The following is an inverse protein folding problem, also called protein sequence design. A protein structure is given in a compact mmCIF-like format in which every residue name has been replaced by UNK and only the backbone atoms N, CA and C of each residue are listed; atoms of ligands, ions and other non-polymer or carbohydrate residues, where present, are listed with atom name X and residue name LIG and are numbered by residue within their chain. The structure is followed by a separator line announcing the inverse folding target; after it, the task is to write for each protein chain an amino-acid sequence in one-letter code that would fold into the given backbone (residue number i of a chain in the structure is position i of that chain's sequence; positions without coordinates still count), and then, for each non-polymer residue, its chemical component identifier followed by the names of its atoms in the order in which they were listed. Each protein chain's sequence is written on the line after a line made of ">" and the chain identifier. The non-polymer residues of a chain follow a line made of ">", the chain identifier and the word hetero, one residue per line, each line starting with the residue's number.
data_IF_047117030023
#
_entry.id   IF_047117030023
#
_cell.length_a   1.000
_cell.length_b   1.000
_cell.length_c   1.000
_cell.angle_alpha   90.00
_cell.angle_beta   90.00
_cell.angle_gamma   90.00
#
_symmetry.space_group_name_H-M   'P 1'
#
loop_
_entity.id
_entity.type
_entity.pdbx_description
1 polymer ?
#
# COMPACT_ATOMS: atom_id res chain seq x y z
N UNK A 1 18.13 -10.17 -13.58
CA UNK A 1 18.38 -9.12 -14.57
C UNK A 1 18.53 -10.23 -16.28
N UNK A 2 19.04 -11.14 -16.20
CA UNK A 2 19.45 -12.33 -17.49
C UNK A 2 17.79 -12.56 -17.78
N UNK A 3 17.25 -13.11 -16.55
CA UNK A 3 15.70 -13.96 -16.36
C UNK A 3 14.94 -13.57 -17.52
N UNK A 4 14.52 -12.27 -17.10
CA UNK A 4 13.96 -11.43 -17.74
C UNK A 4 14.03 -10.79 -19.34
N UNK A 5 15.73 -11.08 -19.47
CA UNK A 5 15.61 -10.90 -21.16
C UNK A 5 15.65 -12.28 -21.87
N UNK A 6 15.36 -13.63 -21.09
CA UNK A 6 15.27 -15.01 -21.79
C UNK A 6 13.93 -14.97 -22.49
N UNK A 7 12.82 -13.92 -22.04
CA UNK A 7 11.41 -14.31 -22.71
C UNK A 7 11.09 -13.03 -23.65
N UNK A 8 10.80 -12.67 -25.28
CA UNK A 8 10.21 -12.06 -25.87
C UNK A 8 8.86 -11.71 -25.40
N UNK A 9 8.82 -10.68 -24.43
CA UNK A 9 7.47 -9.95 -23.72
C UNK A 9 7.84 -8.79 -23.52
N UNK A 10 6.57 -7.94 -23.44
CA UNK A 10 6.28 -7.05 -22.69
C UNK A 10 5.55 -7.01 -21.74
N UNK A 11 5.53 -6.95 -20.26
CA UNK A 11 4.75 -7.25 -19.50
C UNK A 11 4.55 -6.16 -17.84
N UNK A 12 3.68 -5.92 -17.63
CA UNK A 12 3.59 -5.18 -16.26
C UNK A 12 3.97 -6.29 -15.23
N UNK A 13 4.38 -5.82 -14.16
CA UNK A 13 4.85 -6.62 -12.92
C UNK A 13 5.28 -5.55 -11.43
N UNK A 14 5.46 -5.92 -10.45
CA UNK A 14 5.82 -5.09 -9.13
C UNK A 14 7.28 -5.95 -8.85
N UNK A 15 8.54 -5.32 -8.42
CA UNK A 15 9.26 -6.14 -7.08
C UNK A 15 8.95 -6.41 -5.71
N UNK A 16 9.03 -7.17 -5.04
CA UNK A 16 8.45 -7.32 -3.48
C UNK A 16 9.62 -8.49 -2.73
N UNK A 17 9.64 -8.42 -1.75
CA UNK A 17 10.34 -8.80 -0.93
C UNK A 17 8.92 -9.48 0.01
N UNK A 18 8.70 -11.22 -0.05
CA UNK A 18 7.94 -12.09 0.35
C UNK A 18 7.34 -11.67 1.35
N UNK A 19 7.75 -10.96 2.50
CA UNK A 19 7.29 -11.26 3.86
C UNK A 19 8.17 -9.54 3.97
N UNK A 20 8.37 -8.43 3.13
CA UNK A 20 8.46 -7.62 3.56
C UNK A 20 7.96 -6.09 3.54
N UNK A 21 8.37 -5.14 3.22
CA UNK A 21 7.91 -3.52 2.91
C UNK A 21 8.76 -3.27 1.93
N UNK A 22 7.94 -2.20 1.13
CA UNK A 22 8.56 -0.84 0.06
C UNK A 22 9.84 -0.24 1.15
N UNK A 23 10.21 -0.17 1.92
CA UNK A 23 11.36 0.09 2.98
C UNK A 23 12.46 -1.18 2.85
N UNK A 24 11.93 -1.78 3.36
CA UNK A 24 12.85 -2.91 3.08
C UNK A 24 13.59 -3.32 1.87
N UNK A 25 12.63 -3.37 0.72
CA UNK A 25 12.94 -3.40 -1.02
C UNK A 25 13.85 -2.37 -1.20
N UNK A 26 13.85 -1.11 -0.68
CA UNK A 26 14.71 0.01 -0.91
C UNK A 26 16.30 -0.16 -0.05
N UNK A 27 16.50 -1.51 0.38
CA UNK A 27 17.70 -1.55 1.38
C UNK A 27 18.45 -2.42 0.51
N UNK A 28 19.46 -2.14 -0.77
CA UNK A 28 20.19 -2.85 -1.53
C UNK A 28 20.54 -4.24 -0.87
N UNK A 29 20.61 -4.08 0.39
CA UNK A 29 21.26 -5.60 1.29
C UNK A 29 20.50 -6.91 1.21
N UNK A 30 18.79 -6.06 0.77
CA UNK A 30 18.02 -7.25 0.91
C UNK A 30 17.02 -7.43 -0.87
N UNK A 31 18.05 -7.45 -1.48
CA UNK A 31 17.50 -7.49 -3.34
C UNK A 31 17.61 -9.30 -3.80
N UNK A 32 18.55 -9.62 -3.10
CA UNK A 32 18.77 -10.96 -2.90
C UNK A 32 17.79 -11.70 -2.48
N UNK A 33 16.66 -11.17 -2.21
CA UNK A 33 15.23 -11.46 -1.72
C UNK A 33 14.38 -11.32 -2.26
N UNK A 34 14.49 -10.33 -3.40
CA UNK A 34 13.68 -9.66 -4.05
C UNK A 34 12.88 -10.90 -4.94
N UNK A 35 11.57 -10.64 -5.45
CA UNK A 35 10.96 -11.37 -6.54
C UNK A 35 10.41 -10.25 -7.45
N UNK A 36 9.95 -10.97 -8.43
CA UNK A 36 9.45 -9.87 -9.35
C UNK A 36 8.69 -10.64 -9.94
N UNK A 37 6.80 -10.11 -9.49
CA UNK A 37 5.66 -10.66 -9.31
C UNK A 37 5.09 -10.04 -10.80
N UNK A 38 4.61 -10.66 -11.55
CA UNK A 38 4.25 -10.49 -13.00
C UNK A 38 2.43 -10.63 -12.88
N UNK A 39 2.00 -9.76 -13.26
CA UNK A 39 0.32 -10.00 -13.17
C UNK A 39 -0.32 -9.38 -14.72
N UNK A 40 0.51 -8.69 -15.51
CA UNK A 40 -0.27 -8.18 -16.75
C UNK A 40 0.89 -8.45 -17.83
N UNK A 41 0.48 -9.02 -18.74
CA UNK A 41 1.08 -9.30 -20.04
C UNK A 41 0.81 -8.42 -21.30
N UNK A 42 1.05 -7.74 -22.27
CA UNK A 42 0.82 -6.49 -23.58
C UNK A 42 1.64 -7.33 -24.61
N UNK A 43 2.47 -8.15 -24.70
CA UNK A 43 2.82 -8.59 -25.76
C UNK A 43 3.72 -9.77 -25.14
N UNK A 44 3.78 -11.08 -26.25
CA UNK A 44 4.39 -12.30 -26.11
C UNK A 44 4.44 -12.53 -27.31
N UNK A 45 6.24 -13.10 -27.34
CA UNK A 45 6.78 -13.43 -28.95
C UNK A 45 6.10 -12.52 -30.54
N UNK A 46 5.69 -11.10 -30.25
CA UNK A 46 5.38 -10.29 -31.39
C UNK A 46 3.54 -10.31 -31.26
N UNK A 47 3.19 -11.32 -30.50
CA UNK A 47 1.81 -10.53 -30.51
C UNK A 47 1.10 -10.20 -29.17
N UNK A 48 0.38 -9.10 -30.18
CA UNK A 48 -0.24 -7.71 -29.37
C UNK A 48 -1.47 -8.51 -28.45
N UNK A 49 -1.49 -8.65 -27.20
CA UNK A 49 -1.91 -8.75 -26.16
C UNK A 49 -3.09 -8.48 -25.15
N UNK A 50 -2.97 -6.57 -25.68
CA UNK A 50 -3.16 -5.60 -24.60
C UNK A 50 -5.40 -5.76 -25.05
N UNK A 51 -5.79 -6.63 -25.90
CA UNK A 51 -6.86 -7.15 -25.96
C UNK A 51 -7.42 -8.01 -25.11
N UNK A 52 -6.84 -8.93 -24.48
CA UNK A 52 -6.87 -10.08 -23.41
C UNK A 52 -7.17 -10.02 -22.10
N UNK A 53 -8.25 -10.68 -22.15
CA UNK A 53 -9.24 -10.48 -20.34
C UNK A 53 -7.95 -11.12 -19.38
N UNK A 54 -8.66 -10.26 -18.31
CA UNK A 54 -6.97 -10.64 -16.84
C UNK A 54 -6.60 -12.03 -17.05
N UNK A 55 -8.22 -12.49 -17.39
CA UNK A 55 -7.79 -14.21 -16.82
C UNK A 55 -7.03 -14.65 -17.69
N UNK A 56 -7.05 -14.34 -19.08
CA UNK A 56 -6.62 -14.88 -19.68
C UNK A 56 -5.17 -14.81 -19.86
N UNK A 57 -4.59 -13.44 -19.55
CA UNK A 57 -3.13 -12.90 -19.26
C UNK A 57 -2.94 -13.78 -18.57
N UNK A 58 -3.49 -14.03 -17.23
CA UNK A 58 -3.33 -14.95 -15.72
C UNK A 58 -2.64 -16.21 -16.72
N UNK A 59 -3.39 -16.69 -17.61
CA UNK A 59 -2.83 -18.30 -17.75
C UNK A 59 -2.17 -18.45 -18.52
N UNK A 60 -1.76 -16.96 -19.36
CA UNK A 60 -0.51 -17.28 -20.19
C UNK A 60 0.77 -16.96 -19.62
N UNK A 61 0.63 -16.15 -18.55
CA UNK A 61 1.66 -16.14 -17.53
C UNK A 61 2.32 -16.97 -16.87
N UNK A 62 1.29 -17.79 -16.29
CA UNK A 62 1.49 -18.92 -15.68
C UNK A 62 2.15 -20.08 -16.08
N UNK A 63 1.75 -19.72 -17.38
CA UNK A 63 2.31 -20.99 -18.20
C UNK A 63 3.84 -20.92 -18.99
N UNK A 64 3.90 -19.17 -19.10
CA UNK A 64 5.81 -18.75 -19.63
C UNK A 64 6.19 -19.22 -18.82
N UNK A 65 5.84 -18.74 -17.02
CA UNK A 65 6.66 -18.98 -16.24
C UNK A 65 6.99 -20.39 -15.81
N UNK A 66 6.06 -21.65 -15.98
CA UNK A 66 6.02 -23.12 -15.57
C UNK A 66 7.28 -23.32 -16.59
N UNK A 67 7.07 -23.07 -18.23
CA UNK A 67 8.13 -23.45 -19.08
C UNK A 67 9.78 -23.07 -18.97
N UNK A 68 9.37 -21.34 -18.55
CA UNK A 68 10.79 -21.43 -18.52
C UNK A 68 11.34 -21.45 -17.00
N UNK A 69 11.07 -22.09 -16.33
CA UNK A 69 11.73 -22.28 -14.78
C UNK A 69 12.12 -21.52 -14.30
N UNK A 70 11.65 -19.64 -14.50
CA UNK A 70 12.43 -18.54 -13.53
C UNK A 70 12.74 -18.73 -11.94
N UNK A 71 13.48 -18.61 -11.77
CA UNK A 71 13.43 -18.43 -10.22
C UNK A 71 13.00 -17.93 -9.14
N UNK A 72 13.84 -16.10 -10.45
CA UNK A 72 13.03 -14.69 -9.42
C UNK A 72 11.73 -14.18 -9.86
N UNK A 73 11.18 -14.58 -11.00
CA UNK A 73 9.88 -13.68 -11.44
C UNK A 73 8.75 -15.37 -11.44
N UNK A 74 8.00 -15.04 -10.82
CA UNK A 74 6.64 -15.52 -10.31
C UNK A 74 5.43 -14.63 -10.67
N UNK A 75 4.16 -15.28 -10.77
CA UNK A 75 3.05 -14.72 -10.51
C UNK A 75 2.44 -14.27 -9.20
N UNK A 76 1.49 -13.08 -8.67
CA UNK A 76 1.39 -13.47 -7.61
C UNK A 76 0.06 -14.51 -7.00
N UNK A 77 -0.15 -14.47 -5.88
CA UNK A 77 -1.21 -15.58 -5.63
C UNK A 77 -2.76 -15.45 -6.32
N UNK A 78 -3.29 -15.95 -7.04
CA UNK A 78 -4.93 -16.17 -7.07
C UNK A 78 -5.62 -17.03 -6.36
N UNK A 79 -6.99 -15.68 -5.57
CA UNK A 79 -7.82 -16.42 -4.78
C UNK A 79 -9.29 -16.38 -5.64
N UNK A 80 -10.09 -17.62 -5.30
CA UNK A 80 -10.69 -18.30 -5.93
C UNK A 80 -12.42 -17.20 -5.57
N UNK A 81 -12.46 -16.69 -4.54
CA UNK A 81 -13.21 -15.47 -3.57
C UNK A 81 -12.13 -14.61 -2.76
N UNK A 82 -12.79 -13.13 -2.88
CA UNK A 82 -12.66 -12.25 -2.11
C UNK A 82 -12.09 -12.35 -0.65
N UNK A 83 -12.83 -13.34 0.11
CA UNK A 83 -12.71 -13.91 1.61
C UNK A 83 -11.69 -15.02 2.05
N UNK A 84 -11.31 -15.27 0.79
CA UNK A 84 -10.13 -16.21 1.03
C UNK A 84 -8.58 -15.63 0.40
N UNK A 85 -8.99 -14.36 0.11
CA UNK A 85 -7.88 -13.53 -0.21
C UNK A 85 -8.00 -12.49 0.69
N UNK A 86 -8.81 -12.43 1.50
CA UNK A 86 -8.65 -11.00 2.09
C UNK A 86 -7.98 -11.83 3.75
N UNK A 87 -8.57 -12.97 4.08
CA UNK A 87 -8.39 -13.84 4.62
C UNK A 87 -6.89 -13.85 4.93
N UNK A 88 -5.86 -14.37 3.69
CA UNK A 88 -4.84 -14.33 3.06
C UNK A 88 -4.27 -13.16 3.56
N UNK A 89 -4.46 -12.33 3.45
CA UNK A 89 -3.70 -10.43 4.00
C UNK A 89 -3.94 -10.57 4.98
N UNK A 90 -5.17 -11.13 5.96
CA UNK A 90 -5.13 -10.71 7.37
C UNK A 90 -3.63 -11.61 8.29
N UNK A 91 -3.50 -13.32 7.95
CA UNK A 91 -2.53 -13.60 8.00
C UNK A 91 -1.25 -13.59 7.86
N UNK A 92 -1.17 -13.15 6.54
CA UNK A 92 0.09 -12.42 5.94
C UNK A 92 0.52 -11.21 5.83
N UNK A 93 1.97 -10.24 5.81
CA UNK A 93 2.49 -9.55 5.62
C UNK A 93 1.70 -8.34 4.52
N UNK A 94 0.99 -8.92 3.91
CA UNK A 94 0.37 -8.45 2.48
C UNK A 94 0.06 -7.68 2.32
N UNK A 95 0.15 -6.03 2.01
CA UNK A 95 -0.51 -4.71 1.60
C UNK A 95 -2.00 -4.82 1.38
N UNK A 96 -2.47 -5.61 0.72
CA UNK A 96 -3.51 -5.75 0.22
C UNK A 96 -3.88 -6.43 -0.92
N UNK A 97 -5.09 -6.57 -1.36
CA UNK A 97 -6.15 -7.26 -2.64
C UNK A 97 -5.93 -5.88 -3.84
N UNK A 98 -5.80 -6.94 -5.25
CA UNK A 98 -6.32 -6.22 -6.59
C UNK A 98 -7.37 -7.09 -7.27
N UNK A 99 -8.72 -6.30 -7.18
CA UNK A 99 -9.57 -6.97 -7.69
C UNK A 99 -9.50 -6.55 -9.61
N UNK A 100 -9.19 -6.96 -10.23
CA UNK A 100 -9.38 -7.11 -11.84
C UNK A 100 -11.06 -7.31 -12.38
N UNK A 101 -11.69 -6.76 -12.88
CA UNK A 101 -12.62 -6.62 -13.70
C UNK A 101 -12.72 -7.95 -15.28
N UNK A 102 -13.29 -8.96 -15.09
CA UNK A 102 -13.35 -9.52 -16.66
C UNK A 102 -13.33 -9.05 -17.34
N UNK A 103 -14.61 -8.31 -17.62
CA UNK A 103 -15.06 -7.33 -18.91
C UNK A 103 -14.77 -6.15 -19.44
N UNK A 104 -14.18 -5.30 -18.69
CA UNK A 104 -13.36 -3.74 -18.89
C UNK A 104 -12.22 -3.44 -18.19
N UNK A 105 -11.73 -4.57 -17.64
CA UNK A 105 -10.40 -4.46 -17.28
C UNK A 105 -9.96 -3.10 -16.48
N UNK A 106 -11.46 -2.78 -15.28
CA UNK A 106 -11.01 -2.23 -14.41
C UNK A 106 -10.50 -2.88 -13.29
N UNK A 107 -9.72 -2.28 -12.05
CA UNK A 107 -9.18 -2.19 -11.38
C UNK A 107 -9.04 -2.00 -9.49
N UNK A 108 -9.89 -2.72 -8.71
CA UNK A 108 -10.03 -1.90 -7.64
C UNK A 108 -8.66 -2.31 -6.64
N UNK A 109 -7.85 -1.28 -6.15
CA UNK A 109 -7.08 -1.81 -5.06
C UNK A 109 -7.43 -1.75 -4.03
N UNK A 110 -7.74 -2.86 -2.63
CA UNK A 110 -8.19 -2.82 -1.79
C UNK A 110 -6.91 -2.82 -0.72
N UNK A 111 -6.83 -2.26 -0.03
CA UNK A 111 -5.62 -1.79 1.50
C UNK A 111 -6.30 -2.53 2.82
N UNK A 112 -5.24 -3.10 3.24
CA UNK A 112 -5.64 -3.47 4.65
C UNK A 112 -4.56 -2.36 5.13
N UNK A 113 -5.46 -1.32 6.31
CA UNK A 113 -5.25 -0.54 6.93
C UNK A 113 -5.14 -0.27 8.58
N UNK A 114 -4.42 -0.37 9.37
CA UNK A 114 -4.50 -0.11 10.43
C UNK A 114 -4.94 1.52 11.35
N UNK A 115 -5.87 1.38 12.05
CA UNK A 115 -6.53 3.12 12.51
C UNK A 115 -5.64 3.12 14.11
N UNK A 116 -5.32 4.60 14.15
CA UNK A 116 -5.10 4.42 15.51
C UNK A 116 -5.35 5.96 15.70
N UNK A 117 -5.44 6.62 17.24
CA UNK A 117 -5.94 7.81 17.60
C UNK A 117 -4.97 8.28 17.92
N UNK A 118 -4.10 9.64 17.80
CA UNK A 118 -3.15 9.49 18.26
C UNK A 118 -3.40 11.02 18.54
N UNK A 119 -2.49 11.57 20.04
CA UNK A 119 -2.59 13.13 20.53
C UNK A 119 -1.83 14.18 19.44
N UNK A 120 -2.37 15.21 19.35
CA UNK A 120 -1.19 16.10 18.27
C UNK A 120 -0.90 17.24 19.29
N UNK A 121 0.36 16.70 19.32
CA UNK A 121 1.70 18.14 20.08
C UNK A 121 1.99 19.30 19.56
N UNK A 122 1.49 19.37 18.16
CA UNK A 122 2.03 20.43 17.39
C UNK A 122 1.51 20.89 16.15
N UNK A 123 1.72 21.68 15.43
CA UNK A 123 1.74 22.35 14.14
C UNK A 123 2.65 22.63 13.33
N UNK A 124 3.30 22.05 12.01
CA UNK A 124 4.08 22.95 10.76
C UNK A 124 2.97 23.09 9.98
N UNK A 125 3.38 25.11 9.90
CA UNK A 125 2.75 26.17 8.98
C UNK A 125 3.53 25.30 7.69
N UNK A 126 2.44 24.55 6.63
CA UNK A 126 3.03 24.55 5.31
C UNK A 126 2.05 25.46 4.35
N UNK A 127 1.75 25.67 3.08
CA UNK A 127 0.97 26.29 2.55
C UNK A 127 -0.57 26.04 3.30
N UNK A 128 -1.64 26.60 1.97
CA UNK A 128 -2.51 26.66 2.93
C UNK A 128 -3.22 24.42 3.27
N UNK A 129 -2.52 24.01 3.29
CA UNK A 129 -2.72 22.50 3.98
C UNK A 129 -1.68 22.20 5.26
N UNK A 130 -2.08 22.44 6.41
CA UNK A 130 -0.88 22.11 7.43
C UNK A 130 -0.35 20.74 7.39
N UNK A 131 0.66 20.56 8.42
CA UNK A 131 0.97 19.43 8.86
C UNK A 131 0.84 19.25 10.39
N UNK A 132 0.56 18.12 10.86
CA UNK A 132 -0.09 17.79 12.12
C UNK A 132 1.39 17.07 12.56
N UNK A 133 1.45 17.24 14.33
CA UNK A 133 2.64 16.94 14.72
C UNK A 133 1.70 15.72 15.53
N UNK A 134 2.38 14.57 15.39
CA UNK A 134 1.81 13.43 16.42
C UNK A 134 2.44 12.89 17.33
N UNK A 135 2.31 12.29 18.68
CA UNK A 135 3.05 11.70 19.73
C UNK A 135 2.61 10.31 19.43
N UNK A 136 3.39 9.61 19.38
CA UNK A 136 3.27 8.17 19.50
C UNK A 136 4.51 7.59 20.05
N UNK A 137 4.14 6.82 21.62
CA UNK A 137 5.04 6.30 22.34
C UNK A 137 6.49 6.95 22.58
N UNK A 138 6.78 8.23 22.44
CA UNK A 138 7.55 8.85 22.68
C UNK A 138 8.00 9.75 21.33
N UNK A 139 7.70 9.14 20.36
CA UNK A 139 8.02 9.29 19.28
C UNK A 139 7.46 10.32 18.42
N UNK A 140 8.48 11.28 17.43
CA UNK A 140 6.90 12.46 16.92
C UNK A 140 6.61 11.80 15.38
N UNK A 141 5.46 11.54 15.46
CA UNK A 141 5.16 11.26 13.82
C UNK A 141 4.68 12.71 12.86
N UNK A 142 4.39 12.56 11.72
CA UNK A 142 3.66 13.84 10.92
C UNK A 142 2.63 13.13 9.93
N UNK A 143 1.67 13.80 10.22
CA UNK A 143 0.20 13.50 9.21
C UNK A 143 -0.19 15.09 8.72
N UNK A 144 -0.86 14.53 6.67
CA UNK A 144 -0.96 15.91 6.48
C UNK A 144 -2.74 16.41 6.85
N UNK A 145 -2.68 17.47 7.22
CA UNK A 145 -4.11 18.10 6.70
C UNK A 145 -4.81 18.42 5.85
N UNK A 146 -4.82 17.47 5.17
CA UNK A 146 -5.69 17.01 3.69
C UNK A 146 -6.43 17.87 3.06
N UNK A 147 -6.74 19.21 4.23
CA UNK A 147 -8.30 20.31 3.76
C UNK A 147 -7.92 21.07 4.72
N UNK A 148 -8.01 22.49 4.02
CA UNK A 148 -8.19 23.82 5.00
C UNK A 148 -9.49 23.76 6.59
N UNK A 149 -10.17 22.28 6.02
CA UNK A 149 -11.65 22.35 7.20
C UNK A 149 -10.67 21.82 8.30
N UNK A 150 -9.90 20.54 8.25
CA UNK A 150 -8.74 20.00 9.04
C UNK A 150 -8.08 21.39 10.21
N UNK A 151 -7.92 21.57 9.26
CA UNK A 151 -6.97 23.37 10.23
C UNK A 151 -7.71 24.10 10.93
N UNK A 152 -8.91 24.47 10.50
CA UNK A 152 -9.79 25.30 11.18
C UNK A 152 -10.31 24.58 12.22
N UNK A 153 -10.27 23.13 12.18
CA UNK A 153 -11.17 22.56 13.49
C UNK A 153 -10.00 22.50 14.42
N UNK A 154 -8.83 22.25 14.29
CA UNK A 154 -7.95 22.34 15.21
C UNK A 154 -7.80 23.59 15.47
N UNK A 155 -7.36 24.39 14.91
CA UNK A 155 -7.62 25.96 15.52
C UNK A 155 -8.65 26.17 16.53
N UNK A 156 -9.46 25.97 16.16
CA UNK A 156 -11.19 25.95 17.01
C UNK A 156 -10.90 25.34 18.36
N UNK A 157 -10.57 23.80 18.30
CA UNK A 157 -9.98 22.95 19.58
C UNK A 157 -9.37 23.83 20.53
N UNK A 158 -8.02 24.59 19.59
CA UNK A 158 -7.61 25.08 21.00
C UNK A 158 -7.88 26.23 21.20
N UNK A 159 -8.29 27.22 20.58
CA UNK A 159 -9.07 27.90 21.19
C UNK A 159 -10.53 28.08 22.68
N UNK A 160 -11.26 26.78 22.16
CA UNK A 160 -12.42 25.72 23.31
C UNK A 160 -11.11 25.79 24.04
N UNK A 161 -9.78 25.29 24.48
CA UNK A 161 -8.72 24.93 25.50
C UNK A 161 -8.67 23.35 25.64
N UNK A 162 -9.28 22.91 24.21
CA UNK A 162 -9.38 21.60 24.35
C UNK A 162 -8.09 20.89 23.99
N UNK A 163 -7.58 19.65 24.35
CA UNK A 163 -6.94 19.02 23.51
C UNK A 163 -6.66 18.44 22.69
N UNK A 164 -6.40 18.19 21.03
CA UNK A 164 -6.89 17.90 19.92
C UNK A 164 -6.09 16.19 20.07
N UNK A 165 -7.08 15.29 19.31
CA UNK A 165 -6.32 14.24 18.76
C UNK A 165 -6.85 14.30 17.11
N UNK A 166 -5.86 13.09 16.34
CA UNK A 166 -6.09 12.77 14.65
C UNK A 166 -6.77 11.36 15.26
N UNK A 167 -7.46 11.07 14.39
CA UNK A 167 -7.73 9.96 13.52
C UNK A 167 -6.84 9.51 12.63
N UNK A 168 -5.97 8.56 12.37
CA UNK A 168 -5.27 8.51 11.39
C UNK A 168 -4.99 7.05 10.79
N UNK A 169 -4.82 6.96 9.82
CA UNK A 169 -5.07 5.44 9.03
C UNK A 169 -3.63 4.96 8.30
N UNK A 170 -3.12 4.24 8.85
CA UNK A 170 -1.97 3.59 7.95
C UNK A 170 -1.25 2.30 7.65
N UNK A 171 -0.42 2.34 6.31
CA UNK A 171 -0.25 0.70 6.04
C UNK A 171 0.97 -0.23 7.04
N UNK A 172 1.69 0.20 7.54
CA UNK A 172 2.52 -0.56 8.83
C UNK A 172 3.35 0.84 9.55
N UNK A 173 3.96 0.05 10.35
CA UNK A 173 4.67 0.74 11.28
C UNK A 173 6.30 0.99 10.88
N UNK A 174 6.94 2.09 10.53
CA UNK A 174 8.23 2.04 10.47
C UNK A 174 9.29 1.51 11.48
N UNK A 175 10.44 0.94 11.10
CA UNK A 175 11.85 0.36 12.21
C UNK A 175 11.73 1.33 13.45
N UNK A 176 11.16 2.39 13.37
CA UNK A 176 11.29 3.59 14.45
C UNK A 176 9.98 4.18 15.06
N UNK A 177 8.82 3.23 15.19
CA UNK A 177 7.50 3.28 15.33
C UNK A 177 6.36 4.23 14.80
N UNK A 178 7.33 4.73 13.54
CA UNK A 178 6.46 6.01 13.00
C UNK A 178 5.51 5.06 11.77
N UNK A 179 4.57 5.90 11.91
CA UNK A 179 3.01 5.36 10.85
C UNK A 179 3.62 5.53 9.40
N UNK A 180 4.32 4.63 8.46
CA UNK A 180 4.09 4.72 6.90
C UNK A 180 3.47 5.61 5.97
N UNK A 181 3.19 6.63 5.48
CA UNK A 181 2.30 7.52 5.03
C UNK A 181 1.01 7.59 5.82
N UNK A 182 0.42 7.86 6.64
CA UNK A 182 -0.12 7.91 7.84
C UNK A 182 -1.48 9.19 6.78
N UNK A 183 -2.78 8.88 6.85
CA UNK A 183 -3.47 9.84 6.62
C UNK A 183 -4.80 10.13 6.98
N UNK A 184 -4.64 11.81 7.41
CA UNK A 184 -5.79 12.11 8.74
C UNK A 184 -7.10 11.81 8.18
N UNK A 185 -8.05 10.84 8.80
CA UNK A 185 -9.34 10.49 8.57
C UNK A 185 -10.14 12.00 9.46
N UNK A 186 -9.66 11.94 10.87
CA UNK A 186 -10.63 12.92 11.53
C UNK A 186 -9.86 13.75 12.69
N UNK A 187 -10.31 14.80 13.04
CA UNK A 187 -9.69 15.52 14.38
C UNK A 187 -10.54 15.52 14.98
N UNK A 188 -10.26 15.31 16.53
CA UNK A 188 -11.34 15.16 17.65
C UNK A 188 -10.43 15.47 19.11
N UNK A 189 -11.20 15.45 20.11
CA UNK A 189 -11.01 15.80 21.15
C UNK A 189 -10.58 15.02 22.41
N UNK A 190 -9.35 14.82 23.31
CA UNK A 190 -9.23 13.59 23.94
C UNK A 190 -9.91 13.05 24.80
N UNK A 191 -10.48 14.35 25.14
CA UNK A 191 -12.11 13.68 26.34
C UNK A 191 -13.06 12.48 25.83
N UNK A 192 -13.15 12.69 24.42
CA UNK A 192 -14.24 11.58 23.34
C UNK A 192 -13.38 10.60 23.59
N UNK A 193 -11.80 10.13 23.52
CA UNK A 193 -10.64 9.12 23.72
C UNK A 193 -11.16 8.26 24.86
N UNK A 194 -11.85 8.89 25.97
CA UNK A 194 -12.13 8.11 27.32
C UNK A 194 -13.63 7.15 27.55
N UNK A 195 -14.31 7.87 26.62
CA UNK A 195 -15.79 7.09 26.92
C UNK A 195 -16.01 6.10 25.73
#
# INVERSE_FOLDING_TARGET
>A
MQELRQIDWVCRGEMAIPDGNVLQLNKKINWHRAKIFIFDLFEYEGQDLRGNSPRDNRWLIEDILRRNKLVHITAPELFKTFDEGWQYVCENKAEGLVLKELANKRQHKIKKLTEEKLPIVGRETGKAHGTFLLLRNGVQAKVSGTSMSHVAKYEQLLVEGESPYAEIEYQFLTDYGIPFQPRLRRLNTLAELNR
#
